data_IF_483230357748
#
_entry.id   IF_483230357748
#
_cell.length_a   1.000
_cell.length_b   1.000
_cell.length_c   1.000
_cell.angle_alpha   90.00
_cell.angle_beta   90.00
_cell.angle_gamma   90.00
#
_symmetry.space_group_name_H-M   'P 1'
#
loop_
_entity.id
_entity.type
_entity.pdbx_description
1 polymer ?
#
# COMPACT_ATOMS: atom_id res chain seq x y z
N UNK A 1 4.36 19.24 -4.02
CA UNK A 1 3.11 19.42 -4.40
C UNK A 1 1.75 18.11 -5.03
N UNK A 2 2.82 17.70 -5.66
CA UNK A 2 1.91 16.22 -6.16
C UNK A 2 0.91 15.49 -5.27
N UNK A 3 2.26 14.80 -4.28
CA UNK A 3 1.93 14.19 -3.14
C UNK A 3 1.01 14.59 -2.15
N UNK A 4 0.98 15.74 -1.85
CA UNK A 4 0.33 16.44 -1.06
C UNK A 4 -1.07 16.20 -1.44
N UNK A 5 -1.81 16.57 -2.76
CA UNK A 5 -2.53 16.87 -3.41
C UNK A 5 -3.42 15.43 -3.08
N UNK A 6 -2.69 13.99 -4.20
CA UNK A 6 -3.08 12.75 -3.61
C UNK A 6 -3.04 12.47 -1.97
N UNK A 7 -2.89 12.70 -1.35
CA UNK A 7 -3.26 12.25 -0.26
C UNK A 7 -4.41 12.85 0.27
N UNK A 8 -4.60 14.71 0.00
CA UNK A 8 -5.56 14.96 0.55
C UNK A 8 -7.12 14.27 -0.02
N UNK A 9 -6.41 13.71 -1.46
CA UNK A 9 -7.78 13.26 -1.74
C UNK A 9 -8.30 11.91 -1.43
N UNK A 10 -7.22 11.26 -1.50
CA UNK A 10 -7.22 9.48 -0.72
C UNK A 10 -7.42 9.96 0.83
N UNK A 11 -7.83 11.24 1.64
CA UNK A 11 -8.44 10.89 2.94
C UNK A 11 -9.94 11.26 2.64
N UNK A 12 -10.09 12.20 1.50
CA UNK A 12 -11.59 11.69 0.87
C UNK A 12 -12.19 10.65 0.71
N UNK A 13 -11.60 9.96 0.08
CA UNK A 13 -12.15 8.67 -0.62
C UNK A 13 -12.22 7.97 0.83
N UNK A 14 -11.41 8.08 1.36
CA UNK A 14 -11.27 7.38 2.72
C UNK A 14 -12.22 7.45 3.57
N UNK A 15 -12.83 8.94 3.98
CA UNK A 15 -14.02 9.09 4.68
C UNK A 15 -15.10 8.34 4.36
N UNK A 16 -15.05 8.93 3.20
CA UNK A 16 -16.41 8.27 2.36
C UNK A 16 -16.81 6.51 2.34
N UNK A 17 -16.01 6.26 2.75
CA UNK A 17 -15.76 4.39 2.50
C UNK A 17 -14.98 4.12 1.09
N UNK A 18 -14.76 4.82 0.55
CA UNK A 18 -13.96 4.48 -0.47
C UNK A 18 -12.23 3.68 -0.42
N UNK A 19 -11.54 3.68 -1.69
CA UNK A 19 -10.72 3.01 -1.75
C UNK A 19 -9.46 3.79 -2.60
N UNK A 20 -8.25 3.98 -2.16
CA UNK A 20 -7.31 4.85 -2.31
C UNK A 20 -6.55 4.35 -3.92
N UNK A 21 -6.96 3.20 -3.85
CA UNK A 21 -6.41 2.14 -5.26
C UNK A 21 -8.18 1.37 -5.75
N UNK A 22 -8.88 1.13 -6.75
CA UNK A 22 -9.82 0.64 -6.83
C UNK A 22 -9.41 -0.22 -7.59
N UNK A 23 -8.90 -0.14 -8.86
CA UNK A 23 -8.20 -0.96 -10.09
C UNK A 23 -6.60 -0.99 -10.51
N UNK A 24 -5.89 -0.14 -10.51
CA UNK A 24 -4.77 0.43 -10.80
C UNK A 24 -3.87 -0.65 -9.90
N UNK A 25 -4.05 -0.69 -9.19
CA UNK A 25 -2.96 -1.59 -7.69
C UNK A 25 -2.04 -0.40 -7.22
N UNK A 26 -1.33 -0.39 -6.94
CA UNK A 26 -0.23 0.35 -5.65
C UNK A 26 1.05 0.16 -6.21
N UNK A 27 1.29 -0.57 -7.09
CA UNK A 27 3.29 -0.37 -7.45
C UNK A 27 4.21 0.06 -7.11
N UNK A 28 4.88 0.84 -7.36
CA UNK A 28 5.68 1.88 -6.02
C UNK A 28 5.25 3.17 -5.80
N UNK A 29 4.49 3.55 -6.79
CA UNK A 29 3.94 4.97 -6.45
C UNK A 29 2.85 5.56 -5.61
N UNK A 30 2.14 4.20 -4.90
CA UNK A 30 1.46 4.48 -3.55
C UNK A 30 1.93 3.75 -2.57
N UNK A 31 3.02 2.96 -2.57
CA UNK A 31 3.12 2.15 -1.37
C UNK A 31 3.57 3.12 0.22
N UNK A 32 3.80 4.38 -0.06
CA UNK A 32 3.49 5.26 1.09
C UNK A 32 2.12 5.32 1.74
N UNK A 33 0.95 5.35 0.73
CA UNK A 33 -0.51 5.21 1.31
C UNK A 33 -0.72 3.79 1.74
N UNK A 34 -0.01 3.12 1.47
CA UNK A 34 -0.43 1.65 2.01
C UNK A 34 -0.08 1.54 3.63
N UNK A 35 0.66 2.43 3.70
CA UNK A 35 1.33 2.48 5.49
C UNK A 35 0.31 3.54 6.28
N UNK A 36 -0.78 4.43 5.60
CA UNK A 36 -1.73 5.80 6.20
C UNK A 36 -2.57 4.92 5.94
N UNK A 37 -3.74 3.85 4.79
CA UNK A 37 -5.04 3.44 4.79
C UNK A 37 -5.17 1.81 4.63
N UNK A 38 -4.03 1.20 5.35
CA UNK A 38 -4.15 -0.48 5.34
C UNK A 38 -3.78 -0.51 7.37
N UNK A 39 -4.80 -1.54 7.39
CA UNK A 39 -4.63 -1.84 9.13
C UNK A 39 -3.15 -2.12 9.09
N UNK A 40 -2.51 -2.70 10.52
CA UNK A 40 -1.25 -2.83 10.63
C UNK A 40 -1.38 -4.49 10.12
N UNK A 41 -2.39 -5.12 10.81
CA UNK A 41 -3.34 -6.22 10.53
C UNK A 41 -3.03 -6.70 9.40
N UNK A 42 -3.58 -6.28 8.63
CA UNK A 42 -3.37 -6.56 7.27
C UNK A 42 -1.97 -6.43 6.42
N UNK A 43 -1.65 -5.45 6.66
CA UNK A 43 -0.15 -5.04 6.29
C UNK A 43 0.92 -6.58 6.68
N UNK A 44 0.99 -6.86 8.10
CA UNK A 44 1.34 -8.26 8.59
C UNK A 44 0.91 -9.33 7.84
N UNK A 45 -0.19 -9.70 7.81
CA UNK A 45 -0.94 -10.78 6.95
C UNK A 45 -0.38 -10.71 5.52
N UNK A 46 -0.21 -10.20 4.95
CA UNK A 46 0.65 -9.47 3.16
C UNK A 46 1.90 -9.80 3.32
N UNK A 47 2.49 -9.47 4.23
CA UNK A 47 3.90 -9.84 4.59
C UNK A 47 3.99 -10.97 5.04
N UNK A 48 3.80 -12.15 5.44
CA UNK A 48 3.67 -13.02 5.75
C UNK A 48 3.63 -14.16 4.84
N UNK A 49 2.12 -13.62 3.54
CA UNK A 49 2.59 -14.30 2.22
C UNK A 49 3.34 -14.29 1.54
N UNK A 50 3.91 -13.09 1.71
CA UNK A 50 5.11 -12.19 0.57
C UNK A 50 6.51 -13.48 1.00
N UNK A 51 6.94 -13.35 2.32
CA UNK A 51 7.44 -14.13 3.10
C UNK A 51 7.68 -16.12 2.73
N UNK A 52 6.49 -16.21 2.78
CA UNK A 52 6.12 -17.50 2.67
C UNK A 52 6.42 -17.98 1.33
N UNK A 53 6.79 -17.42 0.05
CA UNK A 53 6.68 -17.68 -1.06
C UNK A 53 8.20 -16.65 -1.68
N UNK A 54 8.11 -15.82 -1.51
CA UNK A 54 9.61 -15.22 -1.49
C UNK A 54 10.08 -14.78 -0.32
N UNK A 55 11.32 -15.73 0.27
CA UNK A 55 11.69 -15.18 1.99
C UNK A 55 12.72 -14.47 1.42
N UNK A 56 14.01 -14.75 0.14
CA UNK A 56 14.82 -13.91 -0.06
C UNK A 56 14.56 -12.36 -0.67
N UNK A 57 13.25 -12.19 -1.06
CA UNK A 57 12.38 -10.55 -1.60
C UNK A 57 13.13 -10.61 -2.83
N UNK A 58 12.74 -11.64 -3.82
CA UNK A 58 13.84 -11.28 -5.58
C UNK A 58 12.61 -10.98 -6.14
N UNK A 59 11.38 -11.39 -5.78
CA UNK A 59 9.44 -11.01 -6.64
C UNK A 59 9.73 -9.48 -6.26
N UNK A 60 9.80 -8.76 -7.06
CA UNK A 60 9.60 -7.47 -7.65
C UNK A 60 9.51 -6.52 -6.28
N UNK A 61 10.77 -6.47 -5.46
CA UNK A 61 11.27 -5.18 -3.80
C UNK A 61 10.67 -3.93 -4.21
N UNK A 62 10.68 -3.18 -2.96
CA UNK A 62 9.76 -2.47 -3.20
C UNK A 62 8.73 -1.97 -3.44
N UNK A 63 7.57 -2.38 -3.41
CA UNK A 63 6.26 -2.68 -4.11
C UNK A 63 5.16 -2.67 -3.78
N UNK A 64 4.19 -2.49 -3.60
CA UNK A 64 2.84 -2.90 -3.18
C UNK A 64 3.68 -3.27 -1.30
N UNK A 65 4.38 -3.27 -0.70
CA UNK A 65 4.48 -3.43 0.34
C UNK A 65 5.62 -2.73 0.92
N UNK A 66 4.81 -1.69 2.19
CA UNK A 66 5.71 -0.40 2.50
C UNK A 66 7.38 -1.41 3.10
N UNK A 67 8.05 -0.24 2.85
CA UNK A 67 9.39 -0.88 4.02
C UNK A 67 8.55 -1.30 5.90
N UNK A 68 9.49 -1.81 6.23
CA UNK A 68 9.74 -2.78 7.12
C UNK A 68 10.09 -1.85 8.37
#
# INVERSE_FOLDING_TARGET
MARRIRHTVNDISHALGGTFSAEHGIGRTLVGEMAHYKSPVELALMRSVKQAFDPDNRFNPGRLLPPA
#
